data_IF_924724995510
#
_entry.id   IF_924724995510
#
_cell.length_a   1.000
_cell.length_b   1.000
_cell.length_c   1.000
_cell.angle_alpha   90.00
_cell.angle_beta   90.00
_cell.angle_gamma   90.00
#
_symmetry.space_group_name_H-M   'P 1'
#
loop_
_entity.id
_entity.type
_entity.pdbx_description
1 polymer ?
#
# COMPACT_ATOMS: atom_id res chain seq x y z
N UNK A 1 -20.75 56.75 4.87
CA UNK A 1 -20.11 56.38 3.80
C UNK A 1 -18.81 55.96 3.74
N UNK A 2 -18.68 54.65 3.48
CA UNK A 2 -17.34 53.84 3.95
C UNK A 2 -17.49 51.93 3.72
N UNK A 3 -17.47 51.96 2.49
CA UNK A 3 -17.59 50.77 1.79
C UNK A 3 -16.59 50.51 0.49
N UNK A 4 -16.05 51.30 -0.07
CA UNK A 4 -15.59 51.66 -1.12
C UNK A 4 -14.25 51.19 -1.90
N UNK A 5 -13.80 50.56 -0.01
CA UNK A 5 -11.90 50.33 -0.37
C UNK A 5 -11.99 48.86 0.20
N UNK A 6 -12.41 48.17 0.96
CA UNK A 6 -12.97 46.80 1.02
C UNK A 6 -12.74 45.77 -0.47
N UNK A 7 -14.09 46.26 -1.31
CA UNK A 7 -14.56 45.55 -2.47
C UNK A 7 -13.32 45.74 -3.44
N UNK A 8 -13.14 47.04 -3.85
CA UNK A 8 -11.84 47.69 -5.06
C UNK A 8 -10.36 46.05 -4.79
N UNK A 9 -10.35 45.96 -3.19
CA UNK A 9 -9.09 45.33 -2.64
C UNK A 9 -9.59 43.55 -3.32
N UNK A 10 -10.71 43.58 -2.91
CA UNK A 10 -11.10 41.78 -2.54
C UNK A 10 -11.42 41.45 -4.15
N UNK A 11 -11.57 42.46 -5.11
CA UNK A 11 -11.95 42.30 -6.61
C UNK A 11 -10.22 42.00 -7.20
N UNK A 12 -9.65 43.06 -6.76
CA UNK A 12 -8.35 43.03 -7.22
C UNK A 12 -7.24 41.60 -6.84
N UNK A 13 -7.35 40.81 -5.94
CA UNK A 13 -7.02 40.00 -5.39
C UNK A 13 -7.92 38.53 -6.28
N UNK A 14 -8.44 38.55 -6.13
CA UNK A 14 -9.78 37.64 -7.05
C UNK A 14 -9.54 37.29 -8.39
N UNK A 15 -8.78 38.70 -9.35
CA UNK A 15 -8.22 39.12 -10.59
C UNK A 15 -6.75 38.41 -10.62
N UNK A 16 -5.95 38.83 -9.67
CA UNK A 16 -4.83 37.99 -9.73
C UNK A 16 -4.25 36.17 -9.63
N UNK A 17 -5.64 35.88 -8.27
CA UNK A 17 -5.62 34.50 -8.36
C UNK A 17 -6.48 33.62 -9.72
N UNK A 18 -6.68 34.04 -10.28
CA UNK A 18 -7.60 33.44 -11.66
C UNK A 18 -6.43 33.79 -12.90
N UNK A 19 -5.94 34.59 -13.25
CA UNK A 19 -4.52 34.90 -14.03
C UNK A 19 -3.48 34.02 -13.62
N UNK A 20 -3.10 34.05 -12.14
CA UNK A 20 -2.15 32.64 -11.74
C UNK A 20 -2.37 31.59 -12.41
N UNK A 21 -3.85 30.78 -11.83
CA UNK A 21 -4.52 29.58 -12.14
C UNK A 21 -4.61 28.99 -13.92
N UNK A 22 -5.02 30.37 -14.88
CA UNK A 22 -4.86 30.68 -16.01
C UNK A 22 -3.78 30.11 -16.48
N UNK A 23 -2.47 31.12 -16.02
CA UNK A 23 -1.00 30.61 -16.17
C UNK A 23 -0.56 29.54 -16.25
N UNK A 24 -0.68 28.78 -15.04
CA UNK A 24 -0.48 27.36 -14.65
C UNK A 24 -0.98 26.27 -15.14
N UNK A 25 -2.43 26.57 -15.70
CA UNK A 25 -2.95 25.61 -16.81
C UNK A 25 -2.32 25.74 -18.21
N UNK A 26 -1.43 26.37 -18.61
CA UNK A 26 -1.11 26.33 -19.90
C UNK A 26 0.86 25.58 -19.60
N UNK A 27 0.96 25.96 -18.64
CA UNK A 27 2.68 25.29 -18.11
C UNK A 27 2.40 24.34 -16.91
N UNK A 28 1.60 23.46 -17.54
CA UNK A 28 1.57 21.43 -17.02
C UNK A 28 1.43 21.75 -15.57
N UNK A 29 0.80 22.77 -15.07
CA UNK A 29 0.50 23.11 -13.56
C UNK A 29 1.04 23.19 -12.55
N UNK A 30 2.42 23.81 -12.68
CA UNK A 30 3.68 24.62 -12.28
C UNK A 30 4.36 25.45 -12.89
N UNK A 31 4.67 26.46 -12.07
CA UNK A 31 5.76 27.43 -12.79
C UNK A 31 6.66 27.91 -11.56
N UNK A 32 7.98 28.45 -12.13
CA UNK A 32 8.58 28.88 -11.45
C UNK A 32 8.00 30.91 -10.89
N UNK A 33 7.90 31.19 -9.40
CA UNK A 33 7.63 32.61 -9.37
C UNK A 33 8.59 33.68 -10.02
N UNK A 34 9.69 33.26 -11.01
CA UNK A 34 10.23 34.05 -11.57
C UNK A 34 9.51 34.28 -13.44
N UNK A 35 8.94 32.95 -13.46
CA UNK A 35 7.86 32.96 -14.70
C UNK A 35 6.76 33.52 -14.25
N UNK A 36 6.22 33.38 -13.30
CA UNK A 36 4.78 34.26 -13.35
C UNK A 36 5.49 35.78 -13.29
N UNK A 37 6.01 36.21 -12.76
CA UNK A 37 6.37 37.39 -12.77
C UNK A 37 6.43 38.33 -14.01
N UNK A 38 7.45 36.89 -15.12
CA UNK A 38 7.93 37.32 -16.45
C UNK A 38 6.46 37.19 -17.66
N UNK A 39 5.39 36.04 -17.17
CA UNK A 39 4.82 36.01 -17.51
C UNK A 39 2.98 36.37 -17.59
N UNK A 40 3.14 37.82 -16.60
CA UNK A 40 1.81 37.82 -16.26
C UNK A 40 2.04 39.27 -15.29
N UNK A 41 0.88 39.62 -15.49
CA UNK A 41 0.65 40.93 -15.30
C UNK A 41 0.41 40.94 -13.20
N UNK A 42 0.49 40.34 -12.71
CA UNK A 42 0.38 39.85 -11.30
C UNK A 42 1.56 40.56 -10.44
N UNK A 43 0.89 41.71 -9.77
CA UNK A 43 2.37 42.46 -8.81
C UNK A 43 3.15 40.79 -8.06
N UNK A 44 4.50 41.75 -8.32
CA UNK A 44 5.74 40.50 -7.44
C UNK A 44 5.16 40.60 -5.97
N UNK A 45 4.67 41.46 -5.20
CA UNK A 45 3.96 41.71 -4.28
C UNK A 45 2.95 40.45 -3.71
N UNK A 46 2.24 40.52 -4.74
CA UNK A 46 1.14 38.61 -4.29
C UNK A 46 1.82 37.30 -5.01
N UNK A 47 2.65 37.25 -5.67
CA UNK A 47 3.10 36.53 -5.86
C UNK A 47 4.58 36.42 -4.97
N UNK A 48 4.79 37.04 -3.95
CA UNK A 48 5.79 36.73 -2.96
C UNK A 48 4.86 35.77 -1.79
N UNK A 49 3.66 36.33 -1.51
CA UNK A 49 3.10 36.43 -0.73
C UNK A 49 2.32 34.91 -1.23
N UNK A 50 2.23 34.30 -2.43
CA UNK A 50 1.29 33.56 -2.92
C UNK A 50 0.74 32.43 -1.84
N UNK A 51 1.74 31.86 -1.09
CA UNK A 51 1.84 30.87 -0.07
C UNK A 51 0.71 31.16 1.21
N UNK A 52 0.62 32.46 1.15
CA UNK A 52 -0.49 32.34 2.03
C UNK A 52 -1.69 33.07 1.32
N UNK A 53 -1.92 32.34 0.65
CA UNK A 53 -3.26 32.65 -0.27
C UNK A 53 -3.56 30.92 -0.22
N UNK A 54 -5.22 30.92 0.40
CA UNK A 54 -5.72 29.42 0.33
C UNK A 54 -6.34 29.28 -1.06
N UNK A 55 -5.42 29.09 -2.29
CA UNK A 55 -5.25 28.59 -3.24
C UNK A 55 -4.30 27.90 -4.14
N UNK A 56 -2.97 28.33 -3.62
CA UNK A 56 -1.74 28.01 -4.18
C UNK A 56 -1.17 27.44 -3.13
N UNK A 57 -0.20 26.58 -3.13
CA UNK A 57 0.80 25.83 -2.66
C UNK A 57 2.33 26.30 -3.31
N UNK A 58 3.42 25.81 -2.75
CA UNK A 58 4.95 26.34 -2.84
C UNK A 58 5.69 25.21 -2.97
N UNK A 59 6.90 24.97 -3.49
CA UNK A 59 7.75 23.92 -3.33
C UNK A 59 8.15 23.99 -1.95
N UNK A 60 8.32 22.26 -1.37
CA UNK A 60 9.35 22.38 0.01
C UNK A 60 10.85 22.28 -0.55
N UNK A 61 11.07 21.91 -1.21
CA UNK A 61 12.92 21.64 -1.54
C UNK A 61 13.13 23.27 -2.29
N UNK A 62 12.48 23.66 -2.92
CA UNK A 62 13.34 24.79 -3.82
C UNK A 62 12.85 25.58 -3.48
N UNK A 63 12.79 26.04 -1.84
CA UNK A 63 12.74 27.61 -1.13
C UNK A 63 11.20 28.30 -1.45
N UNK A 64 10.17 27.73 -1.81
CA UNK A 64 9.21 28.12 -2.16
C UNK A 64 8.88 28.80 -3.46
N UNK A 65 10.18 28.71 -4.37
CA UNK A 65 9.99 29.52 -5.93
C UNK A 65 9.25 28.70 -6.80
N UNK A 66 8.82 27.17 -6.95
CA UNK A 66 7.43 27.18 -7.13
C UNK A 66 6.20 26.95 -7.06
N UNK A 67 5.65 26.93 -7.73
CA UNK A 67 3.85 27.01 -7.19
C UNK A 67 3.15 26.56 -8.19
N UNK A 68 2.08 26.14 -7.21
CA UNK A 68 1.12 25.02 -8.35
C UNK A 68 -0.07 25.58 -7.48
N UNK A 69 -1.45 24.78 -8.25
CA UNK A 69 -2.60 25.31 -7.39
C UNK A 69 -3.00 23.69 -6.23
N UNK A 70 -3.64 24.35 -5.37
CA UNK A 70 -4.32 23.16 -4.77
C UNK A 70 -5.05 22.00 -5.32
N UNK A 71 -6.24 22.61 -6.11
CA UNK A 71 -6.43 21.90 -6.93
C UNK A 71 -5.83 20.62 -7.48
N UNK A 72 -4.99 20.91 -8.38
CA UNK A 72 -3.81 19.79 -8.58
C UNK A 72 -3.15 18.54 -7.94
N UNK A 73 -2.93 19.71 -7.09
CA UNK A 73 -2.25 18.60 -6.23
C UNK A 73 -2.90 17.76 -5.59
N UNK A 74 -4.39 18.15 -4.69
CA UNK A 74 -5.62 17.62 -4.63
C UNK A 74 -5.49 16.41 -5.29
N UNK A 75 -5.54 16.82 -6.82
CA UNK A 75 -6.10 15.55 -7.53
C UNK A 75 -4.83 14.35 -8.01
N UNK A 76 -3.65 15.16 -8.66
CA UNK A 76 -2.09 14.20 -8.70
C UNK A 76 -1.06 14.34 -7.48
N UNK A 77 -1.56 14.39 -6.74
CA UNK A 77 -0.92 13.77 -5.05
C UNK A 77 -0.36 12.22 -5.18
N UNK A 78 0.22 11.78 -4.81
CA UNK A 78 -0.16 10.47 -4.24
C UNK A 78 -0.40 9.86 -2.93
N UNK A 79 -1.02 9.04 -2.30
CA UNK A 79 -1.59 8.34 -1.48
C UNK A 79 -1.22 9.02 -0.14
N UNK A 80 0.36 9.22 -0.06
CA UNK A 80 1.08 9.94 1.02
C UNK A 80 0.93 11.34 1.21
N UNK A 81 0.02 12.11 0.29
CA UNK A 81 -0.12 13.34 0.09
C UNK A 81 0.97 14.12 -0.38
N UNK A 82 2.00 13.88 -1.56
CA UNK A 82 2.91 14.67 -2.36
C UNK A 82 2.74 14.24 -3.69
N UNK A 83 2.78 15.67 -4.37
CA UNK A 83 2.97 15.76 -6.18
C UNK A 83 4.60 16.09 -6.24
N UNK A 84 4.91 15.59 -7.19
CA UNK A 84 6.65 15.57 -7.64
C UNK A 84 6.62 16.13 -9.30
N UNK A 85 6.21 17.18 -9.51
CA UNK A 85 6.35 17.50 -10.79
C UNK A 85 8.21 17.76 -11.57
N UNK A 86 8.16 17.43 -12.74
CA UNK A 86 9.59 17.98 -13.09
C UNK A 86 9.84 19.40 -13.37
N UNK A 87 10.71 19.55 -13.22
CA UNK A 87 10.67 21.76 -13.55
C UNK A 87 12.14 21.62 -13.79
N UNK A 88 12.76 22.88 -14.45
CA UNK A 88 13.70 23.25 -15.13
C UNK A 88 15.63 22.97 -14.64
N UNK A 89 14.94 22.93 -12.53
CA UNK A 89 16.02 22.47 -12.05
C UNK A 89 15.77 21.53 -11.83
N UNK A 90 15.22 20.39 -11.59
CA UNK A 90 14.60 19.25 -11.04
C UNK A 90 13.58 18.58 -10.89
N UNK A 91 13.23 18.23 -9.26
CA UNK A 91 11.76 18.06 -9.33
C UNK A 91 11.43 18.77 -8.14
N UNK A 92 10.32 19.47 -8.48
CA UNK A 92 9.44 20.23 -7.40
C UNK A 92 8.89 19.33 -6.87
N UNK A 93 9.09 19.38 -5.26
CA UNK A 93 8.26 18.71 -3.94
C UNK A 93 7.24 19.37 -3.37
N UNK A 94 5.95 19.03 -3.71
CA UNK A 94 4.97 19.80 -3.04
C UNK A 94 3.91 18.68 -2.43
N UNK A 95 3.51 19.34 -1.47
CA UNK A 95 2.80 18.12 -0.26
C UNK A 95 1.14 19.05 0.23
N UNK A 96 0.49 18.08 0.13
CA UNK A 96 -1.07 18.49 1.16
C UNK A 96 -1.05 18.85 2.26
N UNK A 97 -0.02 18.81 3.00
CA UNK A 97 -0.02 20.14 4.26
C UNK A 97 0.77 20.86 4.10
N UNK A 98 1.08 21.54 2.51
CA UNK A 98 2.07 22.49 2.58
C UNK A 98 3.13 23.02 2.70
N UNK A 99 3.72 22.95 4.21
CA UNK A 99 4.66 23.19 4.84
C UNK A 99 5.31 22.30 5.40
N UNK A 100 6.52 22.11 5.67
CA UNK A 100 7.72 21.35 5.52
C UNK A 100 7.30 20.71 7.05
N UNK A 101 7.29 21.93 7.79
CA UNK A 101 7.07 21.15 9.15
C UNK A 101 4.98 20.24 9.60
N UNK A 102 4.38 20.70 9.28
CA UNK A 102 3.19 19.98 8.90
C UNK A 102 3.18 18.74 8.52
N UNK A 103 3.75 18.69 7.10
CA UNK A 103 4.30 17.84 6.58
C UNK A 103 5.08 16.71 6.99
N UNK A 104 6.32 16.93 7.89
CA UNK A 104 7.05 15.78 8.65
C UNK A 104 6.13 15.20 9.77
N UNK A 105 5.74 16.25 10.79
CA UNK A 105 4.74 15.68 11.36
C UNK A 105 3.60 14.70 11.21
N UNK A 106 3.14 15.17 10.01
CA UNK A 106 2.10 14.15 9.36
C UNK A 106 2.54 12.51 8.65
N UNK A 107 3.71 12.77 8.41
CA UNK A 107 4.62 11.57 7.59
C UNK A 107 4.89 10.97 9.02
N UNK A 108 5.66 11.27 10.17
CA UNK A 108 5.87 10.61 11.52
C UNK A 108 4.58 9.97 12.26
N UNK A 109 3.22 10.60 12.19
CA UNK A 109 2.26 10.16 12.20
C UNK A 109 1.56 9.11 11.61
N UNK A 110 1.90 9.09 10.32
CA UNK A 110 0.84 8.03 9.19
C UNK A 110 1.99 6.93 9.00
N UNK A 111 3.02 7.26 9.01
CA UNK A 111 4.16 5.99 8.92
C UNK A 111 3.67 4.51 10.04
N UNK A 112 3.44 3.46 9.14
CA UNK A 112 3.69 2.52 10.22
C UNK A 112 5.08 2.34 10.82
N UNK A 113 6.17 2.30 9.94
CA UNK A 113 7.32 2.34 10.45
C UNK A 113 7.82 4.08 10.89
N UNK A 114 8.68 4.50 11.67
CA UNK A 114 8.98 5.69 12.23
C UNK A 114 9.60 6.42 11.31
N UNK A 115 10.04 7.54 11.01
CA UNK A 115 10.41 8.25 9.95
C UNK A 115 11.92 8.63 10.58
N UNK A 116 13.37 8.64 9.99
CA UNK A 116 14.90 8.93 10.30
C UNK A 116 14.73 10.11 9.24
N UNK A 117 15.54 11.03 9.78
CA UNK A 117 16.06 12.27 8.69
C UNK A 117 16.33 12.15 7.41
N UNK A 118 16.95 10.82 7.37
CA UNK A 118 17.62 10.72 5.86
C UNK A 118 16.27 9.92 5.08
N UNK A 119 15.02 9.38 5.34
CA UNK A 119 14.30 9.31 4.88
C UNK A 119 13.34 11.04 4.41
N UNK A 120 13.04 11.79 5.71
CA UNK A 120 12.65 12.75 5.58
C UNK A 120 13.57 13.49 4.35
N UNK A 121 14.73 13.50 4.33
CA UNK A 121 15.30 14.20 3.59
C UNK A 121 14.88 13.53 1.75
N UNK A 122 14.87 12.56 1.47
CA UNK A 122 14.77 11.73 0.40
C UNK A 122 13.28 12.54 0.13
N UNK A 123 11.86 12.09 1.14
CA UNK A 123 10.73 12.17 0.36
C UNK A 123 10.64 13.63 0.12
N UNK A 124 11.65 14.79 1.62
CA UNK A 124 10.89 15.79 1.25
C UNK A 124 12.05 17.09 0.32
N UNK A 125 12.85 16.19 -0.64
CA UNK A 125 14.04 16.39 -0.98
C UNK A 125 14.81 17.52 -0.59
N UNK A 126 14.93 17.61 0.61
CA UNK A 126 15.96 18.81 1.20
C UNK A 126 15.91 18.80 2.62
N UNK A 127 17.28 19.14 3.44
CA UNK A 127 17.47 18.91 5.18
C UNK A 127 16.18 18.73 5.78
N UNK A 128 16.06 17.79 6.30
CA UNK A 128 14.92 17.79 7.13
C UNK A 128 15.39 17.16 8.85
N UNK A 129 16.37 17.16 9.35
CA UNK A 129 17.03 17.24 10.46
C UNK A 129 16.58 18.33 11.94
N UNK A 130 16.88 19.09 11.06
CA UNK A 130 16.78 20.20 12.71
C UNK A 130 14.96 20.85 12.85
N UNK A 131 14.24 20.64 11.61
CA UNK A 131 13.07 20.73 11.72
C UNK A 131 12.18 19.64 12.32
N UNK A 132 12.94 18.53 12.30
CA UNK A 132 12.55 17.32 13.02
C UNK A 132 12.39 17.40 14.34
N UNK A 133 14.33 17.93 15.02
CA UNK A 133 14.58 17.63 16.13
C UNK A 133 13.53 18.82 16.64
N UNK A 134 13.36 19.95 16.38
CA UNK A 134 12.61 21.24 16.65
C UNK A 134 11.28 20.74 17.20
N UNK A 135 10.84 19.99 16.39
CA UNK A 135 9.04 19.01 16.53
C UNK A 135 8.85 18.24 17.98
N UNK A 136 10.24 17.48 18.04
CA UNK A 136 10.82 16.93 19.08
C UNK A 136 11.12 17.56 20.47
N UNK A 137 12.27 18.61 19.85
CA UNK A 137 12.01 19.66 21.40
C UNK A 137 10.33 20.46 21.66
N UNK A 138 9.43 20.35 21.03
CA UNK A 138 8.18 21.13 20.87
C UNK A 138 7.30 19.80 21.75
N UNK A 139 7.70 18.61 22.19
CA UNK A 139 6.92 17.44 21.90
C UNK A 139 5.96 17.57 21.42
N UNK A 140 5.85 17.68 20.03
CA UNK A 140 5.01 17.40 19.26
C UNK A 140 5.47 16.37 18.41
N UNK A 141 6.56 15.47 18.63
CA UNK A 141 6.92 14.13 18.31
C UNK A 141 7.58 13.02 19.55
N UNK A 142 8.11 12.43 19.24
CA UNK A 142 8.92 11.54 19.70
C UNK A 142 10.36 11.21 19.35
N UNK A 143 11.45 11.91 20.08
CA UNK A 143 12.82 11.02 19.37
C UNK A 143 13.20 10.19 20.22
N UNK A 144 13.95 9.14 19.76
CA UNK A 144 14.40 8.10 20.28
C UNK A 144 16.06 7.67 19.33
N UNK A 145 16.67 7.29 19.87
CA UNK A 145 17.87 6.88 19.20
C UNK A 145 17.92 5.29 19.02
N UNK A 146 18.21 4.66 18.29
CA UNK A 146 18.45 3.76 17.60
C UNK A 146 19.35 3.29 16.60
N UNK A 147 19.88 2.44 17.14
CA UNK A 147 21.04 1.78 16.14
C UNK A 147 21.99 3.04 16.03
N UNK A 148 22.62 3.92 16.49
CA UNK A 148 22.92 5.32 16.24
C UNK A 148 22.74 6.26 15.27
N UNK A 149 21.26 5.83 15.25
CA UNK A 149 20.38 7.15 14.04
C UNK A 149 19.46 7.71 15.59
N UNK A 150 19.42 8.32 14.98
CA UNK A 150 17.84 9.52 15.73
C UNK A 150 16.46 9.15 14.68
N UNK A 151 15.58 8.45 15.62
CA UNK A 151 14.20 8.07 15.30
C UNK A 151 13.04 8.76 15.84
N UNK A 152 12.14 9.52 14.76
CA UNK A 152 11.11 9.95 14.82
C UNK A 152 9.92 9.82 14.78
N UNK A 153 9.16 9.26 16.09
CA UNK A 153 7.93 8.32 16.01
C UNK A 153 6.59 9.46 16.67
N UNK A 154 5.61 8.93 16.12
CA UNK A 154 4.26 9.08 17.43
C UNK A 154 4.91 10.06 18.62
N UNK A 155 4.11 10.39 18.91
CA UNK A 155 3.89 11.35 20.44
C UNK A 155 3.32 10.69 21.53
N UNK A 156 1.88 9.92 20.92
CA UNK A 156 1.33 8.82 22.00
C UNK A 156 2.05 7.89 22.09
N UNK A 157 2.05 7.51 23.39
CA UNK A 157 3.35 6.28 23.24
C UNK A 157 2.42 4.96 23.17
N UNK A 158 1.17 4.58 22.83
CA UNK A 158 0.50 3.33 22.34
C UNK A 158 1.03 3.10 20.75
N UNK A 159 0.67 4.31 20.33
CA UNK A 159 1.02 4.28 18.52
C UNK A 159 2.73 4.19 18.46
N UNK A 160 3.52 4.84 18.92
CA UNK A 160 5.12 4.68 19.32
C UNK A 160 5.72 3.48 19.50
N UNK A 161 5.29 2.92 20.12
CA UNK A 161 5.83 1.27 20.15
C UNK A 161 5.03 0.71 19.21
N UNK A 162 4.08 0.70 18.97
CA UNK A 162 3.46 -0.04 17.47
C UNK A 162 4.48 0.27 16.29
N UNK A 163 4.90 1.36 16.25
CA UNK A 163 5.77 1.78 15.62
C UNK A 163 7.52 1.24 15.24
N UNK A 164 7.95 1.08 16.85
CA UNK A 164 9.26 0.94 17.07
C UNK A 164 8.84 -0.65 17.02
N UNK A 165 7.80 -1.36 17.43
CA UNK A 165 8.22 -2.76 16.93
C UNK A 165 8.08 -3.01 15.17
N UNK A 166 7.19 -2.36 14.71
CA UNK A 166 6.98 -2.71 13.26
C UNK A 166 8.67 -2.04 12.63
N UNK A 167 9.48 -1.56 13.39
CA UNK A 167 11.11 -1.11 12.88
C UNK A 167 11.83 -2.58 13.19
N UNK A 168 11.41 -3.30 14.14
CA UNK A 168 12.24 -4.23 14.66
C UNK A 168 11.73 -5.50 13.45
N UNK A 169 10.84 -5.48 12.91
CA UNK A 169 10.24 -6.35 11.60
C UNK A 169 10.72 -5.67 10.64
N UNK A 170 11.18 -4.54 10.21
CA UNK A 170 11.39 -3.68 9.08
C UNK A 170 13.33 -3.75 8.28
N UNK A 171 14.42 -4.22 9.33
CA UNK A 171 15.37 -4.53 9.11
C UNK A 171 16.18 -5.67 8.83
N UNK A 172 16.70 -5.54 7.76
CA UNK A 172 17.79 -6.55 7.32
C UNK A 172 18.49 -6.54 8.36
N UNK A 173 18.35 -8.28 8.73
CA UNK A 173 19.08 -8.43 10.34
C UNK A 173 20.55 -8.46 9.71
N UNK A 174 21.60 -7.66 10.82
CA UNK A 174 23.19 -7.86 10.34
C UNK A 174 22.85 -8.88 11.39
N UNK A 175 22.67 -10.40 10.75
CA UNK A 175 23.02 -11.57 11.18
C UNK A 175 23.97 -12.49 10.35
N UNK A 176 25.51 -12.22 10.92
CA UNK A 176 26.46 -12.96 10.34
C UNK A 176 25.76 -14.11 11.37
N UNK A 177 24.82 -15.38 10.95
CA UNK A 177 24.66 -16.40 11.33
C UNK A 177 25.68 -17.24 11.96
N UNK A 178 25.66 -17.63 13.50
CA UNK A 178 26.30 -18.08 14.21
C UNK A 178 25.29 -19.64 13.91
N UNK A 179 25.87 -20.21 13.06
CA UNK A 179 24.87 -21.53 12.56
C UNK A 179 24.03 -21.72 11.99
N UNK A 180 23.57 -21.84 10.44
CA UNK A 180 22.72 -22.02 9.89
C UNK A 180 21.63 -22.81 9.73
N UNK A 181 21.27 -23.41 11.35
CA UNK A 181 20.45 -24.77 11.54
C UNK A 181 19.64 -24.10 12.64
N UNK A 182 19.13 -22.66 12.84
CA UNK A 182 18.14 -22.81 14.42
C UNK A 182 17.64 -21.35 14.32
N UNK A 183 17.50 -20.32 12.96
CA UNK A 183 16.85 -19.37 13.31
C UNK A 183 15.47 -19.64 12.60
N UNK A 184 14.52 -19.76 12.91
CA UNK A 184 13.00 -20.11 12.63
C UNK A 184 12.35 -18.35 11.27
N UNK A 185 13.66 -18.04 10.97
CA UNK A 185 12.93 -16.36 10.46
C UNK A 185 13.64 -16.64 8.59
N UNK A 186 12.33 -16.02 7.56
CA UNK A 186 11.99 -15.97 6.41
C UNK A 186 12.70 -15.08 6.05
N UNK A 187 13.88 -14.33 5.36
CA UNK A 187 14.06 -13.56 4.69
C UNK A 187 13.17 -12.76 3.33
N UNK A 188 12.58 -11.44 2.96
CA UNK A 188 11.95 -11.28 2.44
C UNK A 188 12.51 -11.54 1.04
N UNK A 189 13.88 -11.06 0.84
CA UNK A 189 14.18 -12.01 -0.35
C UNK A 189 14.17 -13.23 -0.91
N UNK A 190 13.92 -13.84 -0.05
CA UNK A 190 14.46 -15.09 0.24
C UNK A 190 12.84 -15.55 -0.32
N UNK A 191 12.02 -15.10 0.61
CA UNK A 191 10.44 -15.16 -0.03
C UNK A 191 9.99 -14.75 -0.99
N UNK A 192 10.50 -13.53 -1.57
CA UNK A 192 10.06 -12.88 -2.88
C UNK A 192 11.10 -14.09 -4.21
N UNK A 193 12.20 -14.20 -4.00
CA UNK A 193 12.88 -15.68 -5.08
C UNK A 193 12.02 -16.75 -4.87
N UNK A 194 11.35 -17.41 -3.82
CA UNK A 194 10.69 -18.36 -3.69
C UNK A 194 9.24 -18.68 -4.50
N UNK A 195 8.77 -17.33 -4.22
CA UNK A 195 7.52 -17.06 -5.13
C UNK A 195 7.99 -16.41 -6.61
N UNK A 196 9.02 -16.09 -6.88
CA UNK A 196 9.08 -15.62 -8.03
C UNK A 196 9.85 -16.94 -9.07
N UNK A 197 10.30 -18.05 -8.51
CA UNK A 197 10.39 -19.53 -9.27
C UNK A 197 9.20 -20.45 -9.40
N UNK A 198 8.26 -20.10 -8.82
CA UNK A 198 7.29 -21.06 -8.94
C UNK A 198 6.31 -19.66 -10.27
N UNK A 199 5.85 -18.08 -9.79
CA UNK A 199 5.51 -17.57 -10.41
C UNK A 199 5.62 -17.50 -12.27
N UNK A 200 7.48 -17.87 -12.41
CA UNK A 200 7.84 -18.61 -13.64
C UNK A 200 6.81 -19.21 -14.21
N UNK A 201 6.05 -20.44 -14.10
CA UNK A 201 5.19 -21.81 -14.59
C UNK A 201 3.55 -21.05 -14.74
N UNK A 202 3.14 -20.45 -13.64
CA UNK A 202 1.76 -19.96 -13.04
C UNK A 202 1.53 -18.69 -13.59
N UNK A 203 2.29 -17.73 -13.74
CA UNK A 203 2.27 -16.61 -14.24
C UNK A 203 1.93 -16.03 -15.90
N UNK A 204 0.91 -15.85 -16.23
CA UNK A 204 1.15 -15.32 -17.72
C UNK A 204 0.80 -14.07 -18.16
N UNK A 205 0.28 -13.48 -17.60
CA UNK A 205 -0.63 -12.13 -17.55
C UNK A 205 0.90 -11.13 -17.57
N UNK A 206 1.62 -11.11 -16.71
CA UNK A 206 2.37 -10.26 -16.80
C UNK A 206 3.77 -10.99 -16.12
N UNK A 207 5.62 -10.04 -16.15
CA UNK A 207 6.58 -11.11 -16.04
C UNK A 207 6.70 -11.17 -14.90
N UNK A 208 6.99 -12.70 -14.34
CA UNK A 208 7.31 -12.96 -13.11
C UNK A 208 7.58 -12.23 -12.04
N UNK A 209 9.31 -11.63 -12.73
CA UNK A 209 9.85 -10.45 -11.64
C UNK A 209 8.41 -9.54 -11.24
N UNK A 210 7.60 -8.82 -12.15
CA UNK A 210 6.82 -7.93 -11.68
C UNK A 210 5.62 -8.68 -10.68
N UNK A 211 5.36 -9.69 -11.11
CA UNK A 211 4.42 -9.84 -9.95
C UNK A 211 5.03 -10.23 -8.48
N UNK A 212 6.19 -10.82 -8.73
CA UNK A 212 6.67 -10.68 -7.46
C UNK A 212 7.41 -9.76 -6.62
N UNK A 213 7.42 -8.40 -7.68
CA UNK A 213 7.69 -7.10 -7.18
C UNK A 213 5.94 -6.79 -6.23
N UNK A 214 5.13 -7.08 -7.14
CA UNK A 214 3.98 -6.64 -6.39
C UNK A 214 3.43 -7.20 -5.30
N UNK A 215 4.47 -8.68 -4.96
CA UNK A 215 3.64 -9.94 -3.57
C UNK A 215 4.87 -8.59 -2.69
N UNK A 216 5.87 -8.44 -3.19
CA UNK A 216 6.44 -7.80 -2.00
C UNK A 216 6.22 -6.03 -1.52
N UNK A 217 5.56 -5.77 -2.59
CA UNK A 217 4.30 -4.47 -2.53
C UNK A 217 3.30 -4.60 -1.38
N UNK A 218 2.68 -5.75 -1.33
CA UNK A 218 1.40 -6.17 -0.26
C UNK A 218 2.21 -6.20 1.17
N UNK A 219 3.21 -7.03 1.25
CA UNK A 219 3.69 -7.06 2.92
C UNK A 219 4.55 -6.17 3.02
N UNK A 220 4.92 -4.85 2.29
CA UNK A 220 5.21 -3.63 2.44
C UNK A 220 4.43 -2.30 2.75
N UNK A 221 3.02 -2.54 2.06
CA UNK A 221 2.37 -1.65 1.88
C UNK A 221 2.47 -0.45 1.60
N UNK A 222 3.30 -0.46 0.42
CA UNK A 222 4.19 0.35 -0.46
C UNK A 222 3.51 0.64 -1.81
N UNK A 223 3.53 2.54 -1.99
CA UNK A 223 3.03 2.97 -2.87
C UNK A 223 3.39 2.45 -4.13
N UNK A 224 2.85 2.30 -5.30
CA UNK A 224 4.34 1.90 -6.64
C UNK A 224 5.38 2.62 -6.78
N UNK A 225 5.40 3.91 -6.50
CA UNK A 225 6.37 4.74 -6.42
C UNK A 225 7.81 4.52 -5.48
N UNK A 226 6.73 3.87 -4.09
CA UNK A 226 8.01 3.57 -3.18
C UNK A 226 8.67 2.34 -3.46
N UNK A 227 8.08 1.45 -3.81
CA UNK A 227 8.14 0.31 -4.36
C UNK A 227 9.46 0.34 -5.37
N UNK A 228 9.12 1.38 -6.33
CA UNK A 228 10.30 0.97 -7.49
C UNK A 228 11.36 2.14 -6.91
N UNK A 229 11.30 2.92 -6.22
CA UNK A 229 12.50 3.66 -5.37
C UNK A 229 12.99 2.37 -4.80
N UNK A 230 12.22 1.62 -3.71
CA UNK A 230 12.96 0.84 -2.81
C UNK A 230 13.76 0.06 -3.68
N UNK A 231 13.19 -0.55 -4.78
CA UNK A 231 13.91 -1.98 -6.12
C UNK A 231 15.39 -1.19 -6.17
N UNK A 232 15.11 -0.33 -6.96
CA UNK A 232 16.02 0.95 -7.58
C UNK A 232 17.85 0.81 -6.72
N UNK A 233 17.21 0.95 -5.00
CA UNK A 233 18.03 1.23 -3.73
C UNK A 233 18.83 0.09 -3.40
N UNK A 234 17.72 -1.20 -3.34
CA UNK A 234 17.95 -2.06 -2.68
C UNK A 234 18.78 -3.18 -3.70
N UNK A 235 19.90 -3.56 -3.32
CA UNK A 235 20.90 -4.51 -4.10
C UNK A 235 19.84 -6.01 -4.15
N UNK A 236 19.61 -6.56 -2.59
CA UNK A 236 19.12 -8.12 -2.55
C UNK A 236 17.98 -8.25 -3.28
N UNK A 237 16.84 -7.34 -2.89
CA UNK A 237 15.68 -6.93 -3.85
C UNK A 237 15.95 -7.53 -5.23
N UNK A 238 17.04 -6.54 -5.80
CA UNK A 238 16.94 -6.71 -7.12
C UNK A 238 17.84 -7.88 -7.97
N UNK A 239 18.35 -8.39 -7.14
CA UNK A 239 19.52 -9.85 -7.36
C UNK A 239 18.06 -11.01 -7.14
N UNK A 240 17.21 -10.76 -6.15
CA UNK A 240 16.37 -11.73 -6.31
C UNK A 240 14.59 -11.85 -6.91
N UNK A 241 14.63 -10.45 -7.80
CA UNK A 241 14.06 -10.20 -8.93
C UNK A 241 14.50 -10.10 -10.03
N UNK A 242 15.60 -10.69 -10.45
CA UNK A 242 16.65 -10.76 -12.01
C UNK A 242 16.57 -9.72 -11.99
N UNK A 243 16.88 -8.18 -11.52
CA UNK A 243 16.95 -7.16 -11.81
C UNK A 243 18.45 -7.01 -11.82
N UNK A 244 19.35 -6.65 -13.11
CA UNK A 244 20.56 -6.56 -12.90
C UNK A 244 21.14 -5.14 -12.26
N UNK A 245 20.48 -3.59 -13.62
CA UNK A 245 20.55 -2.56 -13.12
C UNK A 245 19.66 -1.92 -12.40
N UNK A 246 20.19 -0.60 -11.77
CA UNK A 246 18.64 0.19 -11.15
C UNK A 246 17.75 0.86 -12.18
N UNK A 247 18.16 0.70 -13.81
CA UNK A 247 17.41 1.32 -14.67
C UNK A 247 16.53 0.29 -14.90
N UNK A 248 16.67 -1.41 -14.87
CA UNK A 248 15.89 -2.34 -15.14
C UNK A 248 14.43 -2.52 -14.49
N UNK A 249 14.38 -1.97 -12.84
CA UNK A 249 13.08 -1.63 -12.45
C UNK A 249 11.97 -0.81 -12.67
N UNK A 250 11.00 -1.73 -13.35
CA UNK A 250 9.71 -1.01 -13.58
C UNK A 250 9.58 0.19 -13.23
N UNK A 251 9.21 1.21 -13.22
CA UNK A 251 8.59 2.69 -12.90
C UNK A 251 7.16 2.08 -12.61
N UNK A 252 6.98 2.86 -11.21
CA UNK A 252 5.85 2.85 -10.66
C UNK A 252 4.17 3.23 -11.69
N UNK A 253 4.02 3.30 -12.50
CA UNK A 253 3.15 3.17 -13.68
C UNK A 253 3.18 2.12 -13.88
N UNK A 254 4.10 1.42 -14.78
CA UNK A 254 4.51 0.17 -15.28
C UNK A 254 3.98 -1.09 -14.27
N UNK A 255 4.52 -0.91 -12.53
CA UNK A 255 4.06 -1.69 -12.12
C UNK A 255 2.60 -1.64 -11.32
N UNK A 256 1.81 -0.37 -11.60
CA UNK A 256 0.31 -0.13 -11.49
C UNK A 256 -0.51 -1.00 -12.62
N UNK A 257 0.24 -0.88 -13.68
CA UNK A 257 -0.41 -1.55 -15.54
C UNK A 257 -0.20 -2.87 -14.76
N UNK A 258 0.90 -3.35 -14.57
CA UNK A 258 1.30 -4.73 -14.41
C UNK A 258 -0.10 -5.50 -13.25
N UNK A 259 -0.29 -4.53 -11.96
CA UNK A 259 -1.34 -5.25 -10.95
C UNK A 259 -2.61 -5.13 -11.34
N UNK A 260 -3.06 -3.87 -12.41
CA UNK A 260 -4.42 -4.56 -13.07
C UNK A 260 -4.65 -5.51 -14.01
N UNK A 261 -3.39 -5.86 -14.93
CA UNK A 261 -3.52 -6.99 -15.65
C UNK A 261 -3.03 -8.38 -14.99
N UNK A 262 -2.87 -8.46 -13.75
CA UNK A 262 -2.75 -9.58 -12.90
C UNK A 262 -3.97 -10.13 -12.68
N UNK A 263 -4.13 -11.77 -13.29
CA UNK A 263 -5.27 -12.35 -12.66
C UNK A 263 -5.46 -13.01 -11.22
N UNK A 264 -6.35 -12.82 -10.50
CA UNK A 264 -6.42 -13.57 -9.39
C UNK A 264 -6.42 -14.78 -9.23
N UNK A 265 -7.05 -15.56 -10.07
CA UNK A 265 -6.29 -17.38 -10.37
C UNK A 265 -5.15 -17.25 -10.71
N UNK A 266 -4.52 -16.58 -11.77
CA UNK A 266 -3.10 -16.91 -11.67
C UNK A 266 -1.94 -17.17 -9.96
N UNK A 267 -2.48 -15.69 -9.52
CA UNK A 267 -2.02 -15.88 -7.85
C UNK A 267 -2.71 -16.78 -7.22
N UNK A 268 -3.88 -17.39 -7.16
CA UNK A 268 -4.03 -18.79 -6.67
C UNK A 268 -3.58 -20.12 -7.00
N UNK A 269 -3.17 -20.05 -8.40
CA UNK A 269 -2.82 -21.21 -8.70
C UNK A 269 -0.67 -21.19 -8.00
N UNK A 270 -0.18 -20.09 -8.03
CA UNK A 270 1.31 -19.72 -7.38
C UNK A 270 1.30 -20.45 -5.59
N UNK A 271 0.51 -19.78 -5.26
CA UNK A 271 -0.04 -19.76 -3.35
C UNK A 271 -0.05 -21.55 -3.52
N UNK A 272 -0.98 -21.95 -4.19
CA UNK A 272 -1.63 -23.38 -4.49
C UNK A 272 -0.16 -24.10 -4.96
N UNK A 273 0.61 -23.80 -5.81
CA UNK A 273 1.97 -24.66 -5.96
C UNK A 273 3.07 -24.59 -5.01
N UNK A 274 2.89 -23.83 -4.43
CA UNK A 274 3.89 -23.73 -3.10
C UNK A 274 3.48 -24.56 -2.03
N UNK A 275 2.14 -24.33 -1.77
CA UNK A 275 1.47 -25.07 -0.45
C UNK A 275 1.68 -26.65 -1.03
N UNK A 276 1.70 -26.87 -2.39
CA UNK A 276 1.63 -28.49 -2.90
C UNK A 276 2.88 -28.86 -2.58
N UNK A 277 3.96 -28.16 -2.76
CA UNK A 277 5.32 -29.12 -2.47
C UNK A 277 5.68 -28.98 -0.97
N UNK A 278 4.81 -28.31 -0.04
CA UNK A 278 5.04 -28.15 1.61
C UNK A 278 4.08 -29.48 2.07
N UNK A 279 2.92 -29.32 1.73
CA UNK A 279 1.86 -30.67 1.81
C UNK A 279 2.61 -32.48 1.83
N UNK A 280 3.00 -32.45 0.81
CA UNK A 280 3.49 -34.00 -0.06
C UNK A 280 4.61 -34.30 1.12
N UNK A 281 5.96 -32.76 1.10
CA UNK A 281 6.79 -33.06 2.39
C UNK A 281 6.28 -33.62 4.11
N UNK A 282 5.11 -33.61 4.17
CA UNK A 282 4.85 -33.44 5.81
C UNK A 282 3.59 -34.98 6.82
N UNK A 283 4.26 -35.13 7.02
CA UNK A 283 3.14 -36.09 7.83
C UNK A 283 1.77 -35.59 8.15
N UNK A 284 0.93 -36.31 7.47
CA UNK A 284 -0.29 -35.87 7.90
C UNK A 284 -0.77 -35.15 7.05
N UNK A 285 -0.44 -34.51 6.21
CA UNK A 285 -0.49 -33.58 5.33
C UNK A 285 -1.83 -33.81 4.54
N UNK A 286 -2.76 -32.95 4.50
CA UNK A 286 -3.99 -33.22 3.56
C UNK A 286 -4.86 -33.74 4.38
N UNK A 287 -4.26 -35.08 5.61
CA UNK A 287 -5.35 -35.61 6.44
C UNK A 287 -6.54 -35.30 6.60
N UNK A 288 -6.24 -33.49 7.46
CA UNK A 288 -7.35 -32.88 8.18
C UNK A 288 -7.44 -31.32 7.63
N UNK A 289 -8.56 -31.05 7.44
CA UNK A 289 -8.48 -29.77 6.62
C UNK A 289 -9.75 -29.11 7.90
N UNK A 290 -9.59 -27.55 8.07
CA UNK A 290 -10.39 -26.82 8.32
C UNK A 290 -10.77 -25.68 7.39
N UNK A 291 -11.95 -25.59 7.44
CA UNK A 291 -12.63 -24.54 6.38
C UNK A 291 -13.47 -23.30 7.50
N UNK A 292 -13.03 -21.63 6.98
CA UNK A 292 -13.18 -20.99 7.72
C UNK A 292 -13.60 -19.79 6.47
N UNK A 293 -14.57 -19.20 6.76
CA UNK A 293 -15.22 -17.99 6.31
C UNK A 293 -14.89 -16.40 6.65
N UNK A 294 -14.13 -15.88 6.02
CA UNK A 294 -14.19 -14.10 6.70
C UNK A 294 -14.65 -13.10 5.78
N UNK A 295 -14.80 -11.79 6.34
CA UNK A 295 -15.33 -11.26 5.12
C UNK A 295 -14.33 -9.82 5.17
N UNK A 296 -14.14 -9.84 3.58
CA UNK A 296 -13.61 -8.52 3.36
C UNK A 296 -14.32 -7.00 2.97
N UNK A 297 -14.10 -5.83 3.81
CA UNK A 297 -15.09 -5.27 3.54
C UNK A 297 -14.74 -3.97 1.98
N UNK A 298 -15.67 -3.67 1.09
CA UNK A 298 -15.17 -2.88 0.39
C UNK A 298 -15.08 -1.43 0.34
N UNK A 299 -13.82 -0.81 -0.14
CA UNK A 299 -13.60 0.44 0.20
C UNK A 299 -14.94 1.44 0.07
N UNK A 300 -16.28 1.03 -0.36
CA UNK A 300 -17.36 2.00 -0.30
C UNK A 300 -17.82 1.93 0.76
N UNK A 301 -17.66 1.21 2.03
CA UNK A 301 -17.98 1.30 3.25
C UNK A 301 -17.44 2.56 3.64
N UNK A 302 -16.52 3.51 3.25
CA UNK A 302 -15.98 5.18 3.59
C UNK A 302 -17.12 6.12 3.78
N UNK A 303 -18.52 5.94 2.60
CA UNK A 303 -19.40 6.63 2.11
C UNK A 303 -20.87 6.42 2.83
N UNK A 304 -21.68 7.50 2.94
CA UNK A 304 -22.95 8.00 3.77
C UNK A 304 -23.93 6.65 2.86
N UNK A 305 -23.51 6.45 1.98
CA UNK A 305 -24.45 5.73 0.84
C UNK A 305 -23.54 4.53 -0.26
N UNK A 306 -24.46 3.77 -0.34
CA UNK A 306 -23.75 2.21 -1.06
C UNK A 306 -24.72 1.92 -1.73
N UNK A 307 -24.74 1.90 -3.02
CA UNK A 307 -25.62 1.06 -3.62
C UNK A 307 -25.20 -0.19 -4.12
N UNK A 308 -26.23 -0.95 -4.17
CA UNK A 308 -25.10 -2.36 -4.29
C UNK A 308 -25.02 -2.82 -6.10
N UNK A 309 -23.99 -3.30 -6.06
CA UNK A 309 -23.38 -3.54 -7.06
C UNK A 309 -22.63 -2.50 -7.86
N UNK A 310 -22.18 -1.29 -6.87
CA UNK A 310 -21.62 -0.46 -7.06
C UNK A 310 -20.04 -0.38 -7.67
N UNK A 311 -19.45 -1.62 -6.31
CA UNK A 311 -17.66 -2.43 -6.82
C UNK A 311 -17.95 -3.51 -7.02
N UNK A 312 -17.37 -4.24 -8.94
CA UNK A 312 -17.55 -5.08 -9.03
C UNK A 312 -16.93 -6.18 -8.06
N UNK A 313 -18.33 -6.97 -8.07
CA UNK A 313 -17.67 -8.65 -7.26
C UNK A 313 -18.50 -8.22 -5.81
N UNK A 314 -18.68 -7.09 -5.46
CA UNK A 314 -19.10 -6.49 -4.05
C UNK A 314 -20.22 -6.26 -3.65
N UNK A 315 -21.24 -7.12 -2.76
CA UNK A 315 -22.39 -7.24 -2.53
C UNK A 315 -23.21 -6.79 -1.08
N UNK A 316 -24.15 -6.93 -0.57
CA UNK A 316 -24.28 -6.58 0.81
C UNK A 316 -24.59 -8.21 1.11
N UNK A 317 -23.70 -8.48 2.63
CA UNK A 317 -23.62 -9.53 3.33
C UNK A 317 -24.52 -9.75 4.51
N UNK A 318 -23.84 -10.88 5.33
CA UNK A 318 -23.89 -10.91 6.70
C UNK A 318 -23.24 -12.02 7.40
N UNK A 319 -22.09 -10.84 8.23
CA UNK A 319 -21.19 -11.29 8.86
C UNK A 319 -20.96 -10.68 10.09
N UNK A 320 -21.37 -11.07 11.47
CA UNK A 320 -21.97 -10.47 12.83
C UNK A 320 -22.16 -9.09 12.58
N UNK A 321 -23.34 -8.88 11.40
CA UNK A 321 -23.39 -7.75 11.09
C UNK A 321 -24.02 -7.75 9.79
N UNK A 322 -24.62 -6.62 9.11
CA UNK A 322 -24.86 -6.51 7.64
C UNK A 322 -23.62 -5.51 7.43
N UNK A 323 -23.02 -5.58 5.85
CA UNK A 323 -21.57 -5.04 5.28
C UNK A 323 -21.67 -5.36 3.67
N UNK A 324 -20.79 -4.50 3.65
CA UNK A 324 -20.79 -4.59 2.07
C UNK A 324 -19.75 -4.62 1.42
N UNK A 325 -19.43 -5.88 0.31
CA UNK A 325 -17.87 -6.24 0.12
C UNK A 325 -17.79 -7.53 -0.12
N UNK A 326 -17.03 -8.74 0.30
CA UNK A 326 -16.66 -10.02 -0.05
C UNK A 326 -16.38 -10.57 0.85
N UNK A 327 -16.94 -12.36 0.63
CA UNK A 327 -16.52 -13.36 1.35
C UNK A 327 -15.23 -13.82 1.18
N UNK A 328 -14.64 -13.92 1.96
CA UNK A 328 -13.13 -15.46 1.20
C UNK A 328 -13.18 -16.00 2.06
N UNK A 329 -13.24 -17.60 1.60
CA UNK A 329 -13.34 -18.43 2.44
C UNK A 329 -11.81 -19.37 1.98
N UNK A 330 -11.36 -20.42 3.15
CA UNK A 330 -10.46 -20.69 3.00
C UNK A 330 -10.30 -22.16 3.69
N UNK A 331 -9.95 -23.40 2.92
CA UNK A 331 -9.11 -24.15 3.26
C UNK A 331 -7.83 -23.78 3.59
N UNK A 332 -7.75 -24.52 5.05
CA UNK A 332 -6.52 -24.96 5.65
C UNK A 332 -6.40 -26.04 6.16
N UNK A 333 -4.72 -26.70 5.70
CA UNK A 333 -4.26 -27.96 6.30
C UNK A 333 -3.77 -28.06 7.72
N UNK A 334 -4.69 -28.80 8.59
CA UNK A 334 -4.65 -28.83 10.31
C UNK A 334 -2.98 -28.91 10.42
N UNK A 335 -2.09 -30.08 9.66
CA UNK A 335 -0.77 -30.62 9.68
C UNK A 335 0.22 -29.19 9.36
N UNK A 336 -0.04 -28.81 8.39
CA UNK A 336 1.57 -27.54 8.03
C UNK A 336 0.88 -26.30 8.38
N UNK A 337 -0.58 -26.18 9.27
CA UNK A 337 -1.41 -24.69 8.94
C UNK A 337 -1.01 -23.64 8.16
N UNK A 338 -1.02 -24.72 6.74
CA UNK A 338 -1.27 -23.72 5.53
C UNK A 338 -2.35 -22.87 4.91
N UNK A 339 -2.89 -22.48 4.23
CA UNK A 339 -4.06 -22.13 3.39
C UNK A 339 -4.05 -22.93 1.83
N UNK A 340 -4.58 -24.17 1.53
CA UNK A 340 -4.26 -24.75 0.70
C UNK A 340 -5.45 -24.63 -0.09
N UNK A 341 -6.57 -23.79 0.49
CA UNK A 341 -7.48 -23.77 -0.66
C UNK A 341 -7.97 -22.39 -0.42
N UNK A 342 -8.29 -21.01 -1.38
CA UNK A 342 -8.80 -19.80 -1.14
C UNK A 342 -9.94 -19.76 -2.56
N UNK A 343 -11.28 -19.49 -2.20
CA UNK A 343 -11.97 -18.54 -3.09
C UNK A 343 -12.75 -17.38 -2.47
N UNK A 344 -12.75 -16.47 -3.52
CA UNK A 344 -13.26 -15.08 -3.00
C UNK A 344 -15.03 -14.80 -3.58
N UNK A 345 -16.07 -14.84 -2.54
CA UNK A 345 -17.80 -14.41 -3.19
C UNK A 345 -17.89 -13.64 -3.23
N UNK A 346 -19.26 -12.68 -3.11
CA UNK A 346 -19.87 -11.68 -3.07
C UNK A 346 -20.37 -11.81 -1.72
N UNK A 347 -20.46 -10.85 -1.00
CA UNK A 347 -21.00 -11.19 0.00
C UNK A 347 -22.05 -11.25 0.61
N UNK A 348 -22.99 -11.53 -0.27
CA UNK A 348 -24.30 -12.02 -0.20
C UNK A 348 -24.67 -13.90 -0.20
N UNK A 349 -22.75 -14.02 -0.70
CA UNK A 349 -23.02 -16.16 -0.59
C UNK A 349 -23.23 -16.63 0.75
N UNK A 350 -24.28 -17.42 0.81
CA UNK A 350 -24.49 -17.84 2.02
C UNK A 350 -23.14 -19.43 2.19
N UNK A 351 -22.31 -19.27 3.33
CA UNK A 351 -21.05 -19.85 3.95
C UNK A 351 -21.47 -21.43 3.52
N UNK A 352 -22.33 -22.17 4.21
CA UNK A 352 -22.73 -23.74 3.60
C UNK A 352 -22.96 -23.66 1.96
N UNK A 353 -23.18 -22.86 1.55
CA UNK A 353 -23.39 -23.43 -0.03
C UNK A 353 -21.53 -22.81 -0.87
N UNK A 354 -20.52 -22.45 0.05
CA UNK A 354 -19.43 -22.61 -0.40
C UNK A 354 -18.44 -24.15 0.25
N UNK A 355 -19.17 -24.35 0.92
CA UNK A 355 -18.31 -25.96 1.33
C UNK A 355 -17.65 -26.50 0.23
N UNK A 356 -18.64 -27.04 -0.63
CA UNK A 356 -18.43 -28.51 -1.59
C UNK A 356 -17.77 -27.69 -2.57
N UNK A 357 -17.56 -26.20 -3.51
CA UNK A 357 -16.83 -26.22 -4.15
C UNK A 357 -15.30 -25.97 -3.85
N UNK A 358 -15.32 -25.89 -2.33
CA UNK A 358 -14.02 -25.54 -1.95
C UNK A 358 -13.35 -26.91 -1.43
N UNK A 359 -13.95 -28.42 -0.82
CA UNK A 359 -13.32 -29.37 -1.23
C UNK A 359 -13.34 -29.97 -2.29
N UNK A 360 -13.84 -29.56 -3.20
CA UNK A 360 -13.68 -30.16 -4.96
C UNK A 360 -12.39 -29.37 -4.81
N UNK A 361 -12.07 -28.26 -5.02
CA UNK A 361 -11.24 -27.42 -5.37
C UNK A 361 -9.91 -27.56 -4.83
N UNK A 362 -10.03 -27.99 -3.24
CA UNK A 362 -8.82 -28.82 -2.73
C UNK A 362 -8.75 -30.30 -3.34
N UNK A 363 -9.46 -31.01 -3.51
CA UNK A 363 -9.27 -32.04 -3.89
C UNK A 363 -8.93 -32.50 -5.34
N UNK A 364 -9.28 -31.48 -6.48
CA UNK A 364 -8.79 -31.28 -7.51
C UNK A 364 -7.14 -31.37 -7.72
N UNK A 365 -6.56 -30.76 -6.78
CA UNK A 365 -5.24 -29.96 -7.44
C UNK A 365 -4.46 -30.90 -5.61
N UNK A 366 -4.65 -31.64 -4.46
CA UNK A 366 -3.53 -31.76 -3.27
C UNK A 366 -3.96 -33.84 -3.76
N UNK A 367 -4.59 -34.22 -4.32
CA UNK A 367 -5.11 -35.80 -4.56
C UNK A 367 -5.61 -36.43 -2.93
N UNK A 368 -6.58 -36.18 -2.83
CA UNK A 368 -7.25 -36.25 -1.09
C UNK A 368 -7.84 -37.52 -0.93
N UNK A 369 -7.48 -38.54 -1.52
CA UNK A 369 -7.30 -39.63 -0.92
C UNK A 369 -7.52 -40.62 0.35
N UNK A 370 -6.02 -39.40 0.91
CA UNK A 370 -5.89 -39.67 2.43
C UNK A 370 -6.88 -38.90 3.22
N UNK A 371 -7.83 -38.30 2.74
CA UNK A 371 -8.57 -36.98 3.46
C UNK A 371 -9.72 -37.77 4.58
N UNK A 372 -9.73 -37.65 5.72
CA UNK A 372 -10.04 -37.91 7.19
C UNK A 372 -10.96 -37.43 7.50
N UNK A 373 -11.11 -35.70 7.26
CA UNK A 373 -12.24 -35.44 8.37
C UNK A 373 -11.91 -33.93 7.37
N UNK A 374 -12.72 -32.76 7.09
CA UNK A 374 -13.36 -31.47 7.11
C UNK A 374 -13.97 -31.29 8.76
N UNK A 375 -13.30 -29.87 9.41
CA UNK A 375 -13.80 -29.25 10.60
C UNK A 375 -14.28 -27.71 9.89
N UNK A 376 -15.84 -27.55 10.01
CA UNK A 376 -15.94 -26.28 9.45
C UNK A 376 -16.71 -25.33 10.83
N UNK A 377 -17.36 -24.28 10.33
CA UNK A 377 -18.21 -23.37 11.66
C UNK A 377 -19.47 -23.61 11.65
N UNK A 378 -20.47 -23.44 12.31
CA UNK A 378 -21.73 -23.75 11.94
C UNK A 378 -22.76 -22.84 10.73
N UNK A 379 -21.92 -21.77 10.25
CA UNK A 379 -22.06 -21.30 9.51
C UNK A 379 -22.37 -22.06 7.91
N UNK A 380 -21.15 -23.19 8.30
CA UNK A 380 -21.00 -24.52 6.91
C UNK A 380 -22.05 -25.48 7.25
N UNK A 381 -23.05 -25.50 8.25
CA UNK A 381 -23.80 -26.90 9.02
C UNK A 381 -25.20 -26.88 8.40
N UNK A 382 -25.27 -27.53 6.95
CA UNK A 382 -26.49 -27.95 6.15
C UNK A 382 -26.04 -29.84 6.07
N UNK A 383 -27.40 -30.36 6.01
CA UNK A 383 -27.44 -31.48 5.12
C UNK A 383 -26.68 -32.26 4.05
N UNK A 384 -26.78 -31.27 3.27
CA UNK A 384 -26.38 -31.46 1.88
C UNK A 384 -24.52 -31.79 2.30
N UNK A 385 -24.08 -30.37 2.88
CA UNK A 385 -22.62 -30.77 3.09
C UNK A 385 -22.17 -31.99 3.80
N UNK A 386 -22.93 -32.27 5.02
CA UNK A 386 -22.91 -33.80 5.58
C UNK A 386 -22.71 -34.74 4.80
N UNK A 387 -24.41 -34.98 3.93
CA UNK A 387 -24.03 -35.93 2.92
C UNK A 387 -22.65 -35.94 1.89
N UNK A 388 -22.53 -34.95 1.59
CA UNK A 388 -21.03 -34.06 0.85
C UNK A 388 -20.03 -35.10 1.37
N UNK A 389 -19.70 -34.80 2.73
CA UNK A 389 -18.50 -35.42 3.25
C UNK A 389 -18.84 -37.06 3.01
N UNK A 390 -19.96 -37.47 3.60
CA UNK A 390 -20.31 -38.76 3.98
C UNK A 390 -19.83 -39.86 2.45
N UNK A 391 -20.49 -39.18 0.91
CA UNK A 391 -20.30 -39.86 0.06
C UNK A 391 -19.06 -39.35 -0.41
N UNK A 392 -18.19 -38.46 -0.32
CA UNK A 392 -16.99 -37.94 -1.53
C UNK A 392 -16.05 -38.44 -0.26
N UNK A 393 -15.81 -38.15 0.75
CA UNK A 393 -14.23 -38.43 1.82
C UNK A 393 -14.18 -39.66 2.48
N UNK A 394 -15.47 -40.33 2.77
CA UNK A 394 -15.80 -41.60 3.37
C UNK A 394 -15.71 -41.29 4.90
N UNK A 395 -15.58 -40.02 5.14
CA UNK A 395 -15.54 -39.46 6.75
C UNK A 395 -17.33 -40.26 7.31
N UNK A 396 -17.08 -40.17 8.54
CA UNK A 396 -18.16 -40.56 9.61
C UNK A 396 -18.32 -40.28 10.58
#
# INVERSE_FOLDING_TARGET
MGTSRSDAYGNTVSSHKTTVREYLRFHDEVASKADLRAGTDVPAWYIDQIASTNTFYTSLNHNREYVASKHIIGQRSTHDGFWRPEVDDGVAVFHRKEDAKPTLKHLVFRRPSELTASEANDLLGRRSYRPLQKLADQQEVHATEWQDTTIYTHSWPSLRDDQLAQRETDQPADVTPDDPADDGYLYRDELVATFLSVAVSQIQSISPERAAALVLRQFEGDSFDALERRLQRNHSFREALDYTEPEDVPDGTSLWRAFDELHPDELRDCLQSMCGELLADHEHGGEFVVIDGTHIAAWANTRDEIENGEVEGASWGKHEGSFYGYKVFLVVDAATELPVAITMETGKRNDSAAFEPLVEEFNERYDTDDLQAALADAGFDGQANRDFCQDQLDCR
#
